data_IF_436457165434
#
_entry.id   IF_436457165434
#
_cell.length_a   1.000
_cell.length_b   1.000
_cell.length_c   1.000
_cell.angle_alpha   90.00
_cell.angle_beta   90.00
_cell.angle_gamma   90.00
#
_symmetry.space_group_name_H-M   'P 1'
#
loop_
_entity.id
_entity.type
_entity.pdbx_description
1 polymer ?
#
# COMPACT_ATOMS: atom_id res chain seq x y z
N UNK A 1 4.07 40.15 37.95
CA UNK A 1 4.20 38.70 37.15
C UNK A 1 3.80 38.67 35.96
N UNK A 2 4.44 39.59 35.01
CA UNK A 2 3.86 39.39 33.41
C UNK A 2 3.91 38.57 32.54
N UNK A 3 3.04 37.60 32.36
CA UNK A 3 3.01 36.43 31.27
C UNK A 3 3.01 37.32 29.84
N UNK A 4 4.08 37.11 29.51
CA UNK A 4 4.53 37.57 27.62
C UNK A 4 3.76 36.17 26.96
N UNK A 5 3.01 35.94 26.47
CA UNK A 5 2.37 35.09 25.42
C UNK A 5 3.36 34.96 24.46
N UNK A 6 4.53 33.58 24.33
CA UNK A 6 5.10 33.51 23.19
C UNK A 6 4.02 33.56 21.94
N UNK A 7 4.46 33.89 21.01
CA UNK A 7 3.71 33.59 19.62
C UNK A 7 4.01 32.08 19.14
N UNK A 8 3.82 31.19 18.81
CA UNK A 8 4.30 30.46 18.24
C UNK A 8 4.35 30.48 16.81
N UNK A 9 4.91 31.17 16.30
CA UNK A 9 4.81 31.40 14.58
C UNK A 9 5.05 30.32 14.17
N UNK A 10 3.50 29.74 13.68
CA UNK A 10 3.17 28.61 12.66
C UNK A 10 4.11 29.27 11.39
N UNK A 11 5.14 28.91 11.25
CA UNK A 11 5.67 29.07 9.70
C UNK A 11 4.89 28.38 8.58
N UNK A 12 3.96 28.34 8.39
CA UNK A 12 3.03 27.55 7.51
C UNK A 12 3.61 28.03 6.12
N UNK A 13 4.73 27.81 6.05
CA UNK A 13 5.66 27.64 4.45
C UNK A 13 4.25 26.70 3.60
N UNK A 14 4.05 27.59 2.79
CA UNK A 14 2.93 26.45 2.12
C UNK A 14 3.69 26.17 0.92
N UNK A 15 3.98 24.87 1.15
CA UNK A 15 4.41 24.03 0.42
C UNK A 15 3.97 24.21 -1.07
N UNK A 16 4.52 24.50 -2.34
CA UNK A 16 3.97 24.61 -3.57
C UNK A 16 3.42 23.59 -3.57
N UNK A 17 2.38 23.55 -3.55
CA UNK A 17 1.38 22.03 -4.15
C UNK A 17 0.52 22.26 -5.30
N UNK A 18 1.30 21.23 -6.52
CA UNK A 18 0.75 21.53 -7.65
C UNK A 18 -0.66 20.67 -7.69
N UNK A 19 -1.42 21.61 -8.60
CA UNK A 19 -2.40 20.62 -8.91
C UNK A 19 -3.69 20.40 -10.27
N UNK A 20 -3.06 19.62 -10.63
CA UNK A 20 -3.67 19.10 -12.06
C UNK A 20 -5.29 19.31 -12.13
N UNK A 21 -5.62 20.01 -13.63
CA UNK A 21 -6.80 19.84 -13.41
C UNK A 21 -7.44 18.50 -14.12
N UNK A 22 -6.46 17.73 -14.78
CA UNK A 22 -6.49 15.81 -14.86
C UNK A 22 -6.18 15.49 -13.43
N UNK A 23 -6.79 15.98 -12.06
CA UNK A 23 -6.31 15.04 -11.42
C UNK A 23 -6.57 13.92 -10.89
N UNK A 24 -5.22 12.91 -10.67
CA UNK A 24 -5.43 11.92 -10.33
C UNK A 24 -5.83 10.38 -8.96
N UNK A 25 -6.63 10.07 -9.23
CA UNK A 25 -7.28 8.95 -8.03
C UNK A 25 -6.87 7.48 -8.25
N UNK A 26 -5.82 7.81 -7.02
CA UNK A 26 -5.56 6.43 -6.11
C UNK A 26 -6.47 5.47 -5.95
N UNK A 27 -7.05 4.67 -6.25
CA UNK A 27 -8.19 3.16 -5.78
C UNK A 27 -7.55 1.98 -4.97
N UNK A 28 -8.39 1.71 -4.00
CA UNK A 28 -7.74 0.40 -3.20
C UNK A 28 -9.40 -0.38 -3.44
N UNK A 29 -9.86 -1.15 -3.69
CA UNK A 29 -10.29 -2.45 -3.64
C UNK A 29 -10.68 -3.35 -3.15
N UNK A 30 -11.52 -3.09 -2.08
CA UNK A 30 -11.60 -4.19 -0.73
C UNK A 30 -11.81 -5.40 -0.44
N UNK A 31 -12.31 -5.97 -2.30
CA UNK A 31 -12.57 -7.15 -2.36
C UNK A 31 -11.85 -8.10 -2.53
N UNK A 32 -10.42 -7.09 -2.80
CA UNK A 32 -9.01 -8.29 -3.21
C UNK A 32 -8.07 -7.37 -2.32
N UNK A 33 -7.75 -6.52 -1.57
CA UNK A 33 -6.28 -6.21 -0.94
C UNK A 33 -7.72 -5.48 0.26
N UNK A 34 -7.74 -6.55 1.27
CA UNK A 34 -8.71 -6.11 2.44
C UNK A 34 -8.06 -5.68 3.63
N UNK A 35 -6.66 -6.04 3.53
CA UNK A 35 -5.78 -5.64 4.58
C UNK A 35 -5.41 -3.84 4.46
N UNK A 36 -4.70 -3.66 3.48
CA UNK A 36 -4.88 -2.18 2.63
C UNK A 36 -6.19 -1.05 3.35
N UNK A 37 -7.92 -2.01 2.83
CA UNK A 37 -8.66 -1.02 3.35
C UNK A 37 -9.18 -0.94 4.62
N UNK A 38 -8.74 -2.02 5.78
CA UNK A 38 -8.59 -2.21 7.16
C UNK A 38 -8.21 -0.74 7.48
N UNK A 39 -6.44 -0.72 7.11
CA UNK A 39 -6.16 0.28 7.41
C UNK A 39 -6.40 1.84 7.38
N UNK A 40 -7.12 2.18 6.07
CA UNK A 40 -7.99 2.78 5.44
C UNK A 40 -8.96 3.52 6.71
N UNK A 41 -9.73 2.61 7.09
CA UNK A 41 -10.72 2.37 7.69
C UNK A 41 -10.66 2.75 9.23
N UNK A 42 -9.63 2.48 9.64
CA UNK A 42 -8.92 3.24 10.67
C UNK A 42 -8.54 4.33 10.88
N UNK A 43 -8.52 5.34 9.79
CA UNK A 43 -7.95 6.64 10.38
C UNK A 43 -9.25 7.45 9.40
N UNK A 44 -10.01 7.17 8.21
CA UNK A 44 -10.85 7.83 7.87
C UNK A 44 -11.74 7.96 8.73
N UNK A 45 -12.74 9.26 9.14
CA UNK A 45 -13.97 9.30 9.48
C UNK A 45 -14.84 7.85 9.16
N UNK A 46 -15.60 7.59 10.29
CA UNK A 46 -17.02 6.63 9.78
C UNK A 46 -17.79 6.32 8.66
N UNK A 47 -17.80 5.81 7.48
CA UNK A 47 -18.65 5.80 6.54
C UNK A 47 -17.87 6.63 5.59
N UNK A 48 -16.65 7.21 5.63
CA UNK A 48 -15.75 7.94 4.32
C UNK A 48 -15.19 7.12 3.68
N UNK A 49 -15.17 6.81 2.43
CA UNK A 49 -14.22 6.43 1.36
C UNK A 49 -14.12 6.92 0.54
N UNK A 50 -13.76 8.56 0.75
CA UNK A 50 -12.85 9.31 -0.34
C UNK A 50 -12.44 10.31 0.78
N UNK A 51 -10.24 10.53 -0.19
CA UNK A 51 -9.56 11.84 0.56
C UNK A 51 -9.59 12.74 -0.55
N UNK A 52 -8.67 13.96 -0.18
CA UNK A 52 -7.56 14.32 -1.22
C UNK A 52 -6.41 14.57 -0.42
N UNK A 53 -5.46 14.21 -0.75
CA UNK A 53 -4.21 13.59 -0.50
C UNK A 53 -3.02 14.13 -1.21
N UNK A 54 -1.29 14.48 -0.44
CA UNK A 54 -0.60 14.90 -1.46
C UNK A 54 0.63 14.12 -1.66
N UNK A 55 1.02 13.68 -2.36
CA UNK A 55 2.12 12.87 -2.66
C UNK A 55 3.07 14.32 -2.85
N UNK A 56 4.69 13.47 -1.81
CA UNK A 56 5.80 13.50 -2.13
C UNK A 56 6.91 13.19 -2.43
N UNK A 57 7.20 13.59 -3.23
CA UNK A 57 8.56 12.65 -4.50
C UNK A 57 9.83 12.67 -3.35
N UNK A 58 10.25 13.47 -2.65
CA UNK A 58 11.63 13.73 -1.59
C UNK A 58 11.48 12.34 -0.68
N UNK A 59 12.45 11.76 -0.66
CA UNK A 59 12.95 10.77 -0.24
C UNK A 59 13.28 10.82 1.35
N UNK A 60 13.58 11.52 1.42
CA UNK A 60 13.96 12.06 2.83
C UNK A 60 13.23 12.24 4.10
N UNK A 61 11.86 13.31 3.60
CA UNK A 61 10.90 13.22 4.08
C UNK A 61 9.91 12.47 3.84
N UNK A 62 10.23 11.56 3.18
CA UNK A 62 9.56 10.03 3.01
C UNK A 62 9.96 9.20 4.16
N UNK A 63 11.37 9.06 4.39
CA UNK A 63 11.81 8.05 5.45
C UNK A 63 11.78 8.53 6.83
N UNK A 64 11.61 9.78 6.70
CA UNK A 64 11.20 10.52 8.23
C UNK A 64 9.73 10.20 8.99
N UNK A 65 8.88 10.23 7.90
CA UNK A 65 7.22 10.20 8.38
C UNK A 65 7.29 8.57 8.29
N UNK A 66 7.97 7.33 7.37
CA UNK A 66 8.31 5.86 7.84
C UNK A 66 8.80 6.24 8.81
N UNK A 67 9.88 6.27 9.55
CA UNK A 67 10.51 6.28 10.86
C UNK A 67 9.32 6.64 12.17
N UNK A 68 8.85 7.19 11.77
CA UNK A 68 7.72 7.57 12.78
C UNK A 68 6.15 6.89 13.04
N UNK A 69 6.19 5.83 11.90
CA UNK A 69 4.35 5.23 11.31
C UNK A 69 4.75 3.82 11.37
N UNK A 70 5.81 3.35 10.41
CA UNK A 70 6.37 2.19 10.51
C UNK A 70 7.73 1.69 10.54
N UNK A 71 8.51 2.14 11.48
CA UNK A 71 9.72 1.67 11.77
C UNK A 71 10.13 0.00 11.53
N UNK A 72 11.54 0.18 11.13
CA UNK A 72 11.51 -1.33 10.79
C UNK A 72 11.75 -2.40 11.57
N UNK A 73 11.40 -2.20 12.76
CA UNK A 73 11.01 -3.09 13.83
C UNK A 73 9.83 -3.20 14.20
N UNK A 74 8.99 -2.80 13.47
CA UNK A 74 7.63 -2.45 13.79
C UNK A 74 6.80 -3.96 14.08
N UNK A 75 6.74 -4.73 13.09
CA UNK A 75 6.29 -5.88 12.83
C UNK A 75 7.14 -6.67 13.99
N UNK A 76 7.89 -6.64 14.21
CA UNK A 76 8.97 -7.34 15.32
C UNK A 76 8.07 -7.30 16.88
N UNK A 77 7.77 -6.30 17.03
CA UNK A 77 7.37 -5.67 18.23
C UNK A 77 5.59 -5.68 18.42
N UNK A 78 5.45 -5.15 17.23
CA UNK A 78 3.66 -5.10 16.90
C UNK A 78 2.85 -6.91 16.99
N UNK A 79 2.55 -7.36 17.68
CA UNK A 79 1.24 -8.64 17.32
C UNK A 79 0.96 -8.69 16.02
N UNK A 80 1.26 -9.38 15.14
CA UNK A 80 0.75 -9.96 13.82
C UNK A 80 0.18 -11.52 13.99
N UNK A 81 -0.69 -12.13 13.79
CA UNK A 81 -1.72 -10.95 12.94
C UNK A 81 -2.75 -10.12 13.85
N UNK A 82 -3.10 -9.44 13.24
CA UNK A 82 -4.19 -8.62 14.19
C UNK A 82 -5.76 -9.95 14.29
N UNK A 83 -6.43 -9.56 15.80
CA UNK A 83 -7.34 -10.10 15.90
C UNK A 83 -8.47 -10.59 15.07
N UNK A 84 -8.97 -9.70 13.88
CA UNK A 84 -9.71 -9.35 13.16
C UNK A 84 -8.83 -9.33 11.94
N UNK A 85 -7.75 -10.04 11.66
CA UNK A 85 -6.72 -10.46 10.24
C UNK A 85 -7.77 -10.41 9.58
N UNK A 86 -8.38 -9.50 7.79
CA UNK A 86 -8.75 -10.53 7.01
C UNK A 86 -7.91 -11.50 6.01
N UNK A 87 -8.63 -12.26 5.41
CA UNK A 87 -8.01 -13.20 4.94
C UNK A 87 -7.54 -12.10 3.51
N UNK A 88 -6.39 -12.38 2.66
CA UNK A 88 -5.88 -12.45 1.92
C UNK A 88 -5.85 -12.80 0.39
N UNK A 89 -5.52 -11.84 -0.73
CA UNK A 89 -5.05 -12.68 -1.86
C UNK A 89 -3.57 -12.50 -2.15
N UNK A 90 -2.80 -13.34 -3.08
CA UNK A 90 -1.61 -13.60 -3.55
C UNK A 90 -2.11 -13.49 -5.32
N UNK A 91 -1.37 -12.91 -5.73
CA UNK A 91 -0.69 -12.80 -7.37
C UNK A 91 -1.04 -14.63 -7.72
N UNK A 92 -1.57 -14.45 -8.85
CA UNK A 92 -2.21 -16.04 -9.31
C UNK A 92 -2.84 -16.80 -8.63
N UNK A 93 -3.60 -15.99 -7.35
CA UNK A 93 -4.86 -16.77 -6.65
C UNK A 93 -6.42 -15.83 -7.13
N UNK A 94 -7.29 -16.58 -7.22
CA UNK A 94 -8.76 -15.79 -7.45
C UNK A 94 -9.02 -16.11 -5.95
N UNK A 95 -8.33 -16.86 -5.21
CA UNK A 95 -9.69 -17.32 -3.75
C UNK A 95 -8.92 -16.57 -2.33
N UNK A 96 -9.42 -16.54 -1.58
CA UNK A 96 -8.47 -15.64 -0.31
C UNK A 96 -7.62 -16.93 0.16
N UNK A 97 -6.82 -16.69 0.85
CA UNK A 97 -5.44 -17.95 0.99
C UNK A 97 -6.14 -18.48 2.45
N UNK A 98 -6.14 -19.59 2.26
CA UNK A 98 -6.12 -20.27 4.19
C UNK A 98 -4.58 -20.35 4.89
N UNK A 99 -3.62 -19.41 4.68
CA UNK A 99 -2.53 -20.10 4.91
C UNK A 99 -2.36 -19.19 6.79
N UNK A 100 -1.44 -20.18 7.68
CA UNK A 100 -1.28 -19.91 9.17
C UNK A 100 0.17 -19.08 9.30
N UNK A 101 -0.06 -18.76 10.16
CA UNK A 101 1.47 -18.32 11.17
C UNK A 101 1.82 -19.43 11.08
N UNK A 102 3.66 -19.25 10.13
CA UNK A 102 4.61 -20.48 10.31
C UNK A 102 5.08 -20.89 12.13
N UNK A 103 5.14 -22.40 11.67
CA UNK A 103 5.42 -22.52 13.25
C UNK A 103 7.36 -23.20 12.58
N UNK A 104 8.18 -23.14 13.74
CA UNK A 104 9.38 -24.08 13.50
C UNK A 104 9.03 -25.15 13.92
N UNK A 105 10.05 -26.07 14.01
CA UNK A 105 10.51 -27.69 13.96
C UNK A 105 10.11 -27.89 15.57
N UNK A 106 10.26 -26.91 16.84
CA UNK A 106 9.27 -27.10 18.03
C UNK A 106 7.92 -26.67 18.77
N UNK A 107 7.48 -26.10 17.70
CA UNK A 107 6.03 -25.64 17.63
C UNK A 107 6.03 -23.98 17.98
N UNK A 108 6.89 -23.27 17.56
CA UNK A 108 6.87 -21.97 18.28
C UNK A 108 6.14 -21.35 16.65
N UNK A 109 5.33 -20.29 16.88
CA UNK A 109 4.71 -19.59 15.94
C UNK A 109 5.80 -18.43 15.47
N UNK A 110 6.50 -18.24 14.26
CA UNK A 110 6.98 -16.78 13.98
C UNK A 110 6.20 -15.69 13.91
N UNK A 111 6.04 -14.22 14.12
CA UNK A 111 5.55 -13.31 14.59
C UNK A 111 5.09 -13.05 13.19
N UNK A 112 5.56 -13.17 11.91
CA UNK A 112 5.27 -12.17 10.64
C UNK A 112 4.97 -13.38 9.55
N UNK A 113 6.12 -14.71 9.36
CA UNK A 113 5.89 -15.37 8.13
C UNK A 113 4.38 -16.35 8.38
N UNK A 114 4.27 -16.22 7.18
CA UNK A 114 2.65 -17.19 6.68
C UNK A 114 3.67 -18.38 6.25
N UNK A 115 2.79 -19.50 6.36
CA UNK A 115 2.95 -21.06 5.75
C UNK A 115 1.63 -21.28 5.28
N UNK A 116 1.65 -22.28 4.32
CA UNK A 116 0.82 -23.59 3.74
C UNK A 116 1.17 -24.21 4.69
N UNK A 117 -0.64 -24.61 5.28
CA UNK A 117 -0.45 -25.87 6.65
C UNK A 117 -0.69 -27.31 5.76
N UNK A 118 -0.07 -28.41 5.97
CA UNK A 118 0.11 -29.82 5.33
C UNK A 118 0.18 -30.99 6.24
N UNK A 119 -0.54 -31.75 5.87
CA UNK A 119 -0.37 -32.83 6.94
C UNK A 119 0.47 -34.58 6.31
N UNK A 120 1.53 -34.79 6.87
CA UNK A 120 2.36 -35.84 6.32
C UNK A 120 2.41 -36.71 7.64
N UNK A 121 3.11 -37.98 7.24
CA UNK A 121 2.87 -39.54 7.14
C UNK A 121 4.38 -39.51 7.47
N UNK A 122 4.91 -39.57 8.60
CA UNK A 122 5.83 -40.62 8.44
C UNK A 122 6.75 -41.77 8.53
N UNK A 123 7.78 -42.36 8.31
CA UNK A 123 7.87 -43.68 7.84
C UNK A 123 7.21 -44.49 9.09
N UNK A 124 6.93 -44.40 10.12
CA UNK A 124 6.37 -44.88 11.23
C UNK A 124 4.73 -44.90 11.10
N UNK A 125 4.26 -44.11 9.91
CA UNK A 125 2.86 -44.17 10.21
C UNK A 125 2.15 -43.30 10.67
N UNK A 126 2.80 -42.57 11.58
CA UNK A 126 2.39 -41.87 12.51
C UNK A 126 2.21 -39.62 11.45
N UNK A 127 1.25 -39.70 11.64
CA UNK A 127 0.85 -38.32 10.98
C UNK A 127 1.68 -37.24 12.13
N UNK A 128 2.30 -36.06 11.35
CA UNK A 128 2.99 -35.10 11.38
C UNK A 128 2.37 -33.59 10.57
N UNK A 129 2.02 -32.88 11.12
CA UNK A 129 2.12 -31.13 10.75
C UNK A 129 2.54 -30.62 10.23
N UNK A 130 3.38 -30.44 8.71
CA UNK A 130 4.38 -29.53 8.27
C UNK A 130 3.83 -27.91 7.60
N UNK A 131 4.50 -27.35 8.13
CA UNK A 131 4.81 -25.70 7.77
C UNK A 131 5.17 -25.43 6.53
N UNK A 132 5.00 -25.12 5.38
CA UNK A 132 6.03 -24.79 4.50
C UNK A 132 5.50 -23.27 4.02
N UNK A 133 6.76 -22.40 3.71
CA UNK A 133 6.43 -20.95 4.33
C UNK A 133 5.86 -20.57 2.57
N UNK A 134 5.08 -19.50 3.01
CA UNK A 134 3.75 -19.02 1.91
C UNK A 134 4.38 -18.27 0.63
N UNK A 135 5.26 -17.42 0.74
CA UNK A 135 6.43 -16.76 0.29
C UNK A 135 5.60 -15.20 0.56
N UNK A 136 5.04 -14.86 1.70
CA UNK A 136 4.57 -13.89 2.82
C UNK A 136 4.68 -13.49 3.62
N UNK A 137 4.79 -12.38 4.28
CA UNK A 137 5.53 -12.21 5.59
C UNK A 137 4.12 -10.92 5.78
N UNK A 138 3.67 -10.46 7.30
CA UNK A 138 3.28 -9.70 7.50
C UNK A 138 3.53 -8.26 7.97
N UNK A 139 3.61 -7.55 7.52
CA UNK A 139 4.07 -5.96 7.45
C UNK A 139 3.54 -5.31 7.92
N UNK A 140 4.06 -3.53 8.16
CA UNK A 140 3.33 -2.68 8.85
C UNK A 140 2.81 -2.22 7.50
N UNK A 141 1.51 -2.03 6.96
CA UNK A 141 0.82 -1.27 6.37
C UNK A 141 0.55 0.37 7.19
N UNK A 142 0.46 1.40 6.06
CA UNK A 142 0.37 3.04 6.93
C UNK A 142 -0.19 3.56 6.13
N UNK A 143 -1.42 3.76 6.88
CA UNK A 143 -2.56 5.33 6.09
C UNK A 143 -2.44 6.31 7.03
N UNK A 144 -2.20 7.44 6.25
CA UNK A 144 -2.02 7.86 4.82
C UNK A 144 -0.68 6.98 5.30
N UNK A 145 0.11 7.11 3.62
CA UNK A 145 1.40 6.48 3.75
C UNK A 145 2.43 7.28 3.73
N UNK A 146 3.89 7.33 4.18
CA UNK A 146 4.41 7.47 4.14
C UNK A 146 5.45 8.69 3.15
N UNK A 147 4.87 8.24 2.14
CA UNK A 147 5.37 9.01 0.78
C UNK A 147 3.97 10.05 0.33
N UNK A 148 2.92 10.47 1.70
CA UNK A 148 2.26 11.78 1.46
C UNK A 148 2.91 12.35 2.97
N UNK A 149 2.30 13.61 2.18
CA UNK A 149 2.18 14.56 3.43
C UNK A 149 1.37 14.06 4.67
N UNK A 150 0.92 13.91 4.69
CA UNK A 150 -0.52 13.55 5.75
C UNK A 150 0.06 12.21 6.48
N UNK A 151 1.12 11.15 6.11
CA UNK A 151 1.59 10.50 6.55
C UNK A 151 2.64 10.40 7.74
N UNK A 152 2.89 9.83 8.36
CA UNK A 152 3.70 9.95 9.69
C UNK A 152 2.86 9.60 10.51
N UNK A 153 3.61 10.40 11.63
CA UNK A 153 2.69 10.85 12.95
C UNK A 153 1.10 10.85 12.87
N UNK A 154 0.68 9.72 13.50
CA UNK A 154 -0.88 9.72 13.22
C UNK A 154 -1.23 9.06 12.39
N UNK A 155 -0.70 8.16 11.68
CA UNK A 155 -1.27 7.77 10.85
C UNK A 155 -1.48 6.19 11.40
N UNK A 156 -2.58 5.29 10.42
CA UNK A 156 -2.78 4.28 11.36
C UNK A 156 -2.47 3.57 10.51
N UNK A 157 -2.27 2.29 11.38
CA UNK A 157 -1.57 0.90 10.72
C UNK A 157 -1.72 -0.38 11.42
N UNK A 158 -1.78 -1.44 10.11
CA UNK A 158 -1.98 -2.54 10.59
C UNK A 158 -1.39 -3.85 9.76
N UNK A 159 -1.55 -4.98 10.67
CA UNK A 159 -0.56 -6.00 9.83
C UNK A 159 -1.37 -6.13 7.89
N UNK A 160 -0.65 -5.96 7.77
CA UNK A 160 -0.82 -6.27 5.78
C UNK A 160 0.35 -7.48 5.17
N UNK A 161 -0.55 -8.25 4.54
CA UNK A 161 0.48 -9.60 3.95
C UNK A 161 1.58 -8.86 2.66
N UNK A 162 2.79 -8.89 2.95
CA UNK A 162 3.59 -8.52 1.58
C UNK A 162 4.35 -9.99 1.15
N UNK A 163 4.70 -10.30 -0.02
CA UNK A 163 5.54 -10.61 -0.78
C UNK A 163 6.88 -10.79 -0.33
N UNK A 164 7.27 -11.77 0.02
CA UNK A 164 8.76 -11.57 0.69
C UNK A 164 9.62 -13.06 -0.11
N UNK A 165 11.09 -12.90 -0.36
CA UNK A 165 11.33 -14.32 -0.51
C UNK A 165 12.12 -14.49 0.71
N UNK A 166 12.00 -15.96 1.24
CA UNK A 166 12.72 -16.58 2.19
C UNK A 166 13.19 -18.29 1.85
N UNK A 167 14.51 -18.35 1.66
CA UNK A 167 14.62 -20.11 1.77
C UNK A 167 14.53 -20.72 0.45
N UNK A 168 14.80 -19.87 -0.85
CA UNK A 168 14.47 -20.43 -2.56
C UNK A 168 13.12 -20.12 -3.15
N UNK A 169 12.33 -20.03 -2.27
CA UNK A 169 10.65 -19.54 -2.48
C UNK A 169 10.88 -18.25 -2.95
N UNK A 170 9.87 -18.01 -4.08
CA UNK A 170 9.22 -16.64 -4.80
C UNK A 170 8.58 -16.11 -3.90
N UNK A 171 8.51 -14.75 -3.90
CA UNK A 171 7.63 -14.13 -3.11
C UNK A 171 6.34 -14.23 -3.92
N UNK A 172 5.53 -14.12 -3.18
CA UNK A 172 3.82 -13.56 -3.79
C UNK A 172 3.83 -12.55 -3.40
N UNK A 173 3.39 -11.33 -4.61
CA UNK A 173 2.77 -10.57 -4.53
C UNK A 173 1.52 -10.25 -3.99
N UNK A 174 1.50 -9.16 -2.39
CA UNK A 174 -0.14 -9.27 -1.80
C UNK A 174 -0.50 -7.45 -2.00
N UNK A 175 -1.26 -7.30 -1.18
CA UNK A 175 -1.52 -6.04 -0.49
C UNK A 175 -0.56 -5.03 -0.33
N UNK A 176 0.81 -5.26 0.44
CA UNK A 176 1.48 -4.24 0.34
C UNK A 176 2.30 -4.10 -0.66
N UNK A 177 2.61 -5.33 -1.65
CA UNK A 177 3.23 -4.92 -3.19
C UNK A 177 2.44 -3.88 -4.16
N UNK A 178 0.77 -4.44 -4.01
CA UNK A 178 0.32 -3.83 -5.10
C UNK A 178 -0.54 -2.59 -4.30
N UNK A 179 -0.06 -1.57 -3.47
CA UNK A 179 0.19 -0.47 -2.61
C UNK A 179 1.14 0.23 -3.40
N UNK A 180 2.17 -0.71 -2.69
CA UNK A 180 3.65 0.39 -3.61
C UNK A 180 3.66 0.17 -4.88
N UNK A 181 2.67 -0.41 -5.75
CA UNK A 181 2.93 -0.15 -6.96
C UNK A 181 2.23 0.45 -7.54
N UNK A 182 1.07 0.94 -6.57
CA UNK A 182 -0.44 1.77 -6.92
C UNK A 182 0.35 3.21 -7.09
N UNK A 183 1.22 3.40 -5.61
CA UNK A 183 2.10 4.75 -5.31
C UNK A 183 3.40 4.99 -6.38
N UNK A 184 3.85 4.10 -6.89
CA UNK A 184 5.23 4.21 -7.79
C UNK A 184 3.90 4.36 -9.33
N UNK A 185 3.12 4.07 -9.40
CA UNK A 185 1.86 4.34 -10.34
C UNK A 185 1.57 6.43 -10.33
N UNK A 186 1.45 6.78 -8.83
CA UNK A 186 1.17 8.01 -9.25
C UNK A 186 2.30 8.79 -9.05
N UNK A 187 3.74 8.25 -8.79
CA UNK A 187 4.62 9.12 -9.19
C UNK A 187 4.82 9.54 -10.55
N UNK A 188 4.32 8.02 -11.61
CA UNK A 188 4.82 7.95 -12.68
C UNK A 188 3.64 8.62 -14.00
N UNK A 189 2.11 8.91 -13.09
CA UNK A 189 1.61 9.87 -13.65
C UNK A 189 1.48 11.21 -13.62
N UNK A 190 2.10 11.51 -12.50
CA UNK A 190 2.63 12.90 -12.17
C UNK A 190 4.07 13.54 -13.06
N UNK A 191 4.69 12.57 -13.03
CA UNK A 191 6.56 12.68 -14.00
C UNK A 191 5.81 12.62 -15.28
N UNK A 192 4.80 11.82 -15.93
CA UNK A 192 4.37 12.40 -16.99
C UNK A 192 3.79 13.50 -17.70
N UNK A 193 3.29 14.39 -16.74
CA UNK A 193 2.88 15.93 -16.47
C UNK A 193 3.84 16.74 -16.28
N UNK A 194 4.54 16.31 -15.95
CA UNK A 194 6.23 17.27 -15.80
C UNK A 194 6.77 18.25 -17.41
N UNK A 195 6.86 19.05 -17.55
CA UNK A 195 8.33 19.12 -18.71
C UNK A 195 9.34 18.71 -18.79
N UNK A 196 9.89 18.26 -19.97
CA UNK A 196 11.07 17.67 -19.93
C UNK A 196 12.21 18.36 -19.64
N UNK A 197 12.05 19.62 -18.76
CA UNK A 197 13.30 20.65 -18.04
C UNK A 197 12.40 20.97 -16.61
N UNK A 198 12.86 20.16 -15.78
CA UNK A 198 12.24 20.72 -14.55
C UNK A 198 13.78 20.91 -13.86
N UNK A 199 13.77 21.84 -12.78
CA UNK A 199 14.64 21.95 -11.66
C UNK A 199 14.51 20.61 -10.73
N UNK A 200 15.10 19.67 -10.27
CA UNK A 200 14.86 18.61 -9.21
C UNK A 200 14.70 19.78 -7.88
N UNK A 201 15.45 20.57 -7.62
CA UNK A 201 15.05 21.60 -6.07
C UNK A 201 13.84 22.05 -6.13
N UNK A 202 13.16 22.55 -7.37
CA UNK A 202 12.14 23.55 -6.95
C UNK A 202 10.76 22.32 -6.79
N UNK A 203 10.25 23.19 -5.49
CA UNK A 203 9.84 22.42 -4.14
C UNK A 203 8.07 22.13 -5.52
N UNK A 204 7.54 23.30 -6.19
CA UNK A 204 6.78 22.92 -7.00
C UNK A 204 6.58 21.50 -7.79
N UNK A 205 7.83 21.22 -8.61
CA UNK A 205 7.69 19.77 -9.00
C UNK A 205 8.01 18.38 -7.72
N UNK A 206 7.64 18.60 -6.66
CA UNK A 206 8.41 17.05 -5.90
C UNK A 206 6.88 17.24 -4.51
N UNK A 207 5.69 17.56 -4.57
CA UNK A 207 4.82 17.75 -4.38
C UNK A 207 3.16 17.82 -5.12
N UNK A 208 2.24 16.81 -5.19
CA UNK A 208 1.06 17.39 -5.92
C UNK A 208 -0.19 16.65 -5.27
N UNK A 209 -1.29 16.84 -5.88
CA UNK A 209 -2.33 16.13 -5.25
C UNK A 209 -3.08 15.36 -6.05
N UNK A 210 -3.49 14.44 -4.98
CA UNK A 210 -4.51 13.47 -5.70
C UNK A 210 -5.46 12.71 -5.15
N UNK A 211 -6.67 12.67 -5.46
CA UNK A 211 -7.72 11.88 -4.85
C UNK A 211 -7.49 10.71 -4.72
N UNK A 212 -8.28 10.09 -3.50
CA UNK A 212 -8.26 8.48 -3.10
C UNK A 212 -9.60 7.98 -2.61
N UNK A 213 -10.04 6.84 -3.23
CA UNK A 213 -11.17 6.09 -3.16
C UNK A 213 -11.06 4.86 -2.91
N UNK A 214 -12.02 4.28 -1.77
CA UNK A 214 -12.13 3.15 -1.50
C UNK A 214 -13.30 2.31 -2.28
N UNK A 215 -13.12 1.52 -2.81
CA UNK A 215 -14.27 1.00 -3.67
C UNK A 215 -15.08 -1.20 -2.95
N UNK A 216 -15.96 -1.11 -3.26
CA UNK A 216 -16.02 -2.94 -2.80
C UNK A 216 -16.26 -3.44 -4.10
N UNK A 217 -15.40 -3.84 -5.27
CA UNK A 217 -15.50 -4.41 -6.21
C UNK A 217 -15.01 -5.52 -6.72
N UNK A 218 -16.08 -6.89 -6.15
CA UNK A 218 -15.47 -7.87 -6.08
C UNK A 218 -15.91 -8.67 -7.78
N UNK A 219 -16.20 -8.16 -8.77
CA UNK A 219 -15.92 -8.09 -10.23
C UNK A 219 -14.87 -7.84 -10.84
N UNK A 220 -14.04 -7.19 -9.74
CA UNK A 220 -13.08 -6.20 -10.29
C UNK A 220 -11.48 -7.16 -10.41
N UNK A 221 -11.15 -7.57 -11.24
CA UNK A 221 -9.33 -8.38 -10.54
C UNK A 221 -8.41 -7.27 -10.18
N UNK A 222 -8.17 -5.79 -10.04
CA UNK A 222 -7.56 -4.94 -9.46
C UNK A 222 -7.75 -4.69 -8.13
N UNK A 223 -6.75 -4.99 -7.41
CA UNK A 223 -6.60 -4.47 -5.76
C UNK A 223 -6.67 -3.09 -6.03
N UNK A 224 -5.17 -2.64 -6.52
CA UNK A 224 -4.96 -1.35 -6.60
C UNK A 224 -4.86 -0.44 -7.84
N UNK A 225 -5.66 0.74 -8.22
CA UNK A 225 -5.28 1.37 -9.25
C UNK A 225 -5.42 3.06 -9.29
N UNK A 226 -4.48 3.51 -10.48
CA UNK A 226 -4.76 4.98 -10.97
C UNK A 226 -5.74 5.02 -11.39
N UNK A 227 -6.77 6.42 -11.66
CA UNK A 227 -7.44 6.43 -12.38
C UNK A 227 -7.12 7.86 -12.83
N UNK A 228 -7.61 8.28 -14.03
CA UNK A 228 -7.48 10.00 -14.55
C UNK A 228 -8.38 9.98 -15.61
N UNK A 229 -9.11 10.66 -15.75
CA UNK A 229 -9.93 11.23 -16.90
C UNK A 229 -11.02 10.19 -17.22
N UNK A 230 -11.60 9.76 -15.73
CA UNK A 230 -12.48 8.70 -16.31
C UNK A 230 -12.11 7.26 -16.27
N UNK A 231 -10.79 7.33 -16.40
CA UNK A 231 -10.01 5.76 -16.53
C UNK A 231 -9.08 5.31 -16.29
N UNK A 232 -8.79 4.02 -16.18
CA UNK A 232 -7.91 3.16 -15.43
C UNK A 232 -6.57 3.41 -16.12
N UNK A 233 -5.48 3.44 -15.30
CA UNK A 233 -4.07 3.90 -16.17
C UNK A 233 -2.93 2.84 -15.84
N UNK A 234 -3.09 2.68 -14.55
CA UNK A 234 -2.30 1.73 -14.22
C UNK A 234 -2.86 0.59 -12.92
N UNK A 235 -2.61 -0.14 -12.97
CA UNK A 235 -3.30 -1.48 -12.62
C UNK A 235 -2.84 -2.68 -12.13
N UNK A 236 -3.14 -2.83 -10.83
CA UNK A 236 -2.32 -4.21 -9.96
C UNK A 236 -3.41 -4.97 -9.49
N UNK A 237 -3.36 -6.46 -9.22
CA UNK A 237 -4.38 -7.24 -8.67
C UNK A 237 -3.48 -8.70 -8.41
N UNK A 238 -4.33 -9.46 -7.74
CA UNK A 238 -4.16 -11.13 -7.65
C UNK A 238 -3.98 -11.55 -8.95
N UNK A 239 -4.73 -11.68 -10.02
CA UNK A 239 -4.75 -11.89 -11.44
C UNK A 239 -4.73 -10.61 -12.45
N UNK A 240 -4.56 -9.94 -12.10
CA UNK A 240 -4.56 -8.47 -13.21
C UNK A 240 -3.25 -8.85 -14.34
N UNK A 241 -3.92 -8.71 -15.70
CA UNK A 241 -2.73 -8.84 -16.67
C UNK A 241 -1.70 -8.12 -16.39
N UNK A 242 -0.58 -8.68 -16.79
CA UNK A 242 0.71 -7.24 -17.30
C UNK A 242 0.14 -6.70 -18.29
N UNK A 243 0.54 -5.65 -18.19
CA UNK A 243 0.82 -4.30 -18.95
C UNK A 243 -0.86 -3.92 -19.19
N UNK A 244 -0.96 -3.03 -20.43
CA UNK A 244 -2.44 -2.54 -21.43
C UNK A 244 -3.32 -3.54 -21.58
N UNK A 245 -4.67 -3.12 -21.10
CA UNK A 245 -5.85 -4.11 -21.54
C UNK A 245 -7.09 -3.37 -22.36
N UNK A 246 -7.95 -3.44 -22.75
CA UNK A 246 -9.03 -2.92 -23.04
C UNK A 246 -9.69 -2.41 -21.94
N UNK A 247 -9.38 -2.73 -20.80
CA UNK A 247 -10.04 -1.78 -19.48
C UNK A 247 -9.20 -0.91 -18.68
N UNK A 248 -7.60 -0.98 -18.67
CA UNK A 248 -6.46 -0.63 -17.89
C UNK A 248 -5.44 -0.49 -18.74
N UNK A 249 -5.33 0.96 -19.65
CA UNK A 249 -4.50 1.44 -20.08
C UNK A 249 -3.51 2.73 -19.39
N UNK A 250 -2.26 2.54 -19.50
CA UNK A 250 -1.41 3.79 -19.54
C UNK A 250 -1.90 5.33 -19.77
N UNK A 251 -1.78 5.16 -21.11
CA UNK A 251 -2.29 6.34 -22.29
C UNK A 251 -3.83 6.27 -22.50
N UNK A 252 -4.68 6.99 -22.61
CA UNK A 252 -5.75 6.86 -23.44
C UNK A 252 -6.06 7.61 -24.52
N UNK A 253 -6.32 7.12 -26.03
CA UNK A 253 -7.05 7.88 -27.00
C UNK A 253 -7.64 9.17 -26.93
N UNK A 254 -6.93 10.33 -26.89
CA UNK A 254 -7.71 11.65 -26.29
C UNK A 254 -6.95 12.67 -25.40
N UNK A 255 -6.61 11.49 -24.78
CA UNK A 255 -5.56 12.42 -23.87
C UNK A 255 -4.96 13.30 -24.20
N UNK A 256 -5.42 14.75 -24.09
CA UNK A 256 -4.38 15.88 -24.10
C UNK A 256 -2.97 15.46 -22.94
N UNK A 257 -1.79 15.82 -23.87
CA UNK A 257 -1.04 16.71 -22.54
C UNK A 257 -1.79 17.84 -22.45
N UNK A 258 -1.47 18.10 -21.33
CA UNK A 258 -1.65 19.15 -19.86
C UNK A 258 -0.17 20.22 -20.61
N UNK A 259 -0.09 21.16 -21.27
CA UNK A 259 0.77 22.16 -21.32
C UNK A 259 1.50 22.34 -19.98
#
# INVERSE_FOLDING_TARGET
MSFTTGSVFLISLLLPVRDFALRPTLVYNCAQAPSLCKTVRNYLPAGASTATLHYDSIADRKNARRDQSCPTDWAETHGCPESDQPQWKGRGRNYFSDVVMWHDKDGVADPKRLADKSTKRDAQGKEKTVYRFAGVILTCDEWPAATWIEGGSGAARYCAPEGRRCGGKSAVPTDQNWQGSGHAALRQWFVSRLPDSIDNDDLSYTIFKFNFKLVDASNDEHAVWVEAGGHKRYCYGPTAPAGDTATCKRVWDGDTPEP
#
